data_IF_357879907369
#
_entry.id   IF_357879907369
#
_cell.length_a   1.000
_cell.length_b   1.000
_cell.length_c   1.000
_cell.angle_alpha   90.00
_cell.angle_beta   90.00
_cell.angle_gamma   90.00
#
_symmetry.space_group_name_H-M   'P 1'
#
loop_
_entity.id
_entity.type
_entity.pdbx_description
1 polymer ?
#
# COMPACT_ATOMS: atom_id res chain seq x y z
N UNK A 1 -11.71 18.60 -18.66
CA UNK A 1 -10.83 18.30 -17.85
C UNK A 1 -10.58 16.68 -18.41
N UNK A 2 -9.29 16.38 -18.99
CA UNK A 2 -9.09 15.49 -19.97
C UNK A 2 -8.85 14.13 -18.92
N UNK A 3 -8.92 14.39 -17.63
CA UNK A 3 -8.57 13.33 -16.89
C UNK A 3 -7.01 12.87 -16.54
N UNK A 4 -6.11 13.71 -16.96
CA UNK A 4 -4.83 13.65 -16.79
C UNK A 4 -4.38 14.55 -15.63
N UNK A 5 -3.35 14.02 -15.12
CA UNK A 5 -2.81 14.22 -13.69
C UNK A 5 -2.19 15.43 -13.79
N UNK A 6 -1.67 16.21 -13.62
CA UNK A 6 -1.19 17.98 -13.73
C UNK A 6 0.28 17.54 -13.01
N UNK A 7 -0.46 17.86 -11.58
CA UNK A 7 0.01 17.71 -10.54
C UNK A 7 0.17 16.87 -9.33
N UNK A 8 0.88 16.46 -8.22
CA UNK A 8 0.80 15.81 -7.51
C UNK A 8 1.83 16.14 -6.03
N UNK A 9 1.37 16.40 -4.91
CA UNK A 9 2.35 16.73 -3.89
C UNK A 9 1.31 16.06 -2.62
N UNK A 10 2.53 15.19 -2.00
CA UNK A 10 2.18 14.56 -0.55
C UNK A 10 2.21 15.62 0.87
N UNK A 11 1.09 15.57 1.34
CA UNK A 11 0.88 16.25 2.45
C UNK A 11 0.42 15.34 3.51
N UNK A 12 0.74 15.69 4.74
CA UNK A 12 0.56 14.94 6.29
C UNK A 12 1.31 13.58 6.66
N UNK A 13 2.56 14.40 7.03
CA UNK A 13 3.87 13.31 7.23
C UNK A 13 3.58 12.64 8.90
N UNK A 14 2.57 12.81 9.15
CA UNK A 14 3.01 12.43 10.71
C UNK A 14 2.87 11.33 10.81
N UNK A 15 2.56 10.48 10.03
CA UNK A 15 2.79 9.12 10.33
C UNK A 15 3.86 8.55 9.56
N UNK A 16 4.70 9.24 8.78
CA UNK A 16 6.12 8.95 8.17
C UNK A 16 6.87 8.05 9.26
N UNK A 17 7.08 7.33 8.66
CA UNK A 17 8.27 6.29 9.77
C UNK A 17 9.40 5.73 8.70
N UNK A 18 11.11 5.31 9.58
CA UNK A 18 11.86 4.55 8.61
C UNK A 18 11.31 3.47 8.54
N UNK A 19 11.09 3.13 7.41
CA UNK A 19 10.43 1.72 7.66
C UNK A 19 11.18 0.68 6.13
N UNK A 20 10.85 -0.92 5.92
CA UNK A 20 10.49 -1.31 4.28
C UNK A 20 10.06 -0.97 3.36
N UNK A 21 10.68 -0.09 2.37
CA UNK A 21 9.80 0.77 1.39
C UNK A 21 8.86 -0.48 0.84
N UNK A 22 8.60 -1.41 0.62
CA UNK A 22 7.73 -2.38 0.19
C UNK A 22 6.36 -2.39 1.11
N UNK A 23 6.44 -2.07 2.13
CA UNK A 23 5.16 -1.96 3.63
C UNK A 23 4.54 -0.61 2.62
N UNK A 24 5.35 0.27 3.01
CA UNK A 24 4.50 1.98 1.90
C UNK A 24 3.82 1.27 0.84
N UNK A 25 4.37 0.68 -0.07
CA UNK A 25 4.28 0.50 -1.34
C UNK A 25 3.04 -0.89 -1.13
N UNK A 26 2.72 -1.83 -0.24
CA UNK A 26 1.77 -2.52 -0.36
C UNK A 26 0.56 -1.79 0.32
N UNK A 27 1.16 -0.75 1.29
CA UNK A 27 -0.35 -0.11 1.62
C UNK A 27 -0.95 0.92 0.91
N UNK A 28 -0.19 1.89 -0.04
CA UNK A 28 -0.67 2.29 -0.88
C UNK A 28 -1.92 1.50 -2.22
N UNK A 29 -0.83 0.45 -2.28
CA UNK A 29 -2.03 -0.41 -3.23
C UNK A 29 -3.67 -1.04 -2.49
N UNK A 30 -2.83 -1.50 -1.39
CA UNK A 30 -3.71 -2.20 -1.19
C UNK A 30 -5.39 -1.29 -0.10
N UNK A 31 -4.83 0.04 0.09
CA UNK A 31 -5.61 1.30 0.35
C UNK A 31 -6.28 1.73 -0.71
N UNK A 32 -5.58 1.88 -1.85
CA UNK A 32 -6.18 2.74 -2.93
C UNK A 32 -6.74 1.95 -4.12
N UNK A 33 -6.45 1.09 -3.97
CA UNK A 33 -6.90 -0.02 -5.46
C UNK A 33 -8.09 -1.08 -5.11
N UNK A 34 -8.77 -1.74 -5.65
CA UNK A 34 -10.15 -2.46 -5.23
C UNK A 34 -9.62 -3.74 -6.30
N UNK A 35 -9.87 -4.95 -5.97
CA UNK A 35 -9.84 -6.50 -6.58
C UNK A 35 -9.33 -6.46 -8.75
N UNK A 36 -10.05 -5.48 -9.03
CA UNK A 36 -10.18 -6.32 -10.27
C UNK A 36 -8.85 -4.83 -10.89
N UNK A 37 -9.08 -4.07 -10.38
CA UNK A 37 -7.70 -3.27 -10.37
C UNK A 37 -6.09 -3.89 -10.33
N UNK A 38 -6.25 -4.56 -8.74
CA UNK A 38 -5.47 -5.51 -8.88
C UNK A 38 -4.75 -6.83 -9.81
N UNK A 39 -6.00 -7.08 -9.91
CA UNK A 39 -5.86 -8.20 -10.80
C UNK A 39 -5.52 -8.22 -12.44
N UNK A 40 -5.32 -7.39 -12.32
CA UNK A 40 -5.03 -6.17 -13.68
C UNK A 40 -3.94 -5.66 -13.93
N UNK A 41 -3.44 -4.90 -12.84
CA UNK A 41 -2.47 -3.92 -12.43
C UNK A 41 -0.97 -4.49 -11.46
N UNK A 42 -1.44 -4.99 -10.88
CA UNK A 42 -0.65 -5.33 -9.38
C UNK A 42 1.23 -5.45 -9.72
N UNK A 43 1.12 -6.30 -10.59
CA UNK A 43 2.93 -7.04 -11.34
C UNK A 43 3.21 -5.55 -11.83
N UNK A 44 2.38 -5.09 -12.73
CA UNK A 44 2.81 -3.47 -12.82
C UNK A 44 3.34 -2.59 -12.26
N UNK A 45 2.53 -2.19 -11.25
CA UNK A 45 2.59 -1.58 -10.18
C UNK A 45 3.97 -1.66 -9.62
N UNK A 46 4.47 -2.67 -8.90
CA UNK A 46 5.57 -3.66 -8.59
C UNK A 46 6.94 -2.83 -8.96
N UNK A 47 6.53 -3.69 -10.65
CA UNK A 47 7.99 -3.35 -11.47
C UNK A 47 8.02 -2.12 -11.66
N UNK A 48 6.94 -1.14 -11.70
CA UNK A 48 6.75 0.22 -11.90
C UNK A 48 7.83 0.74 -11.06
N UNK A 49 7.19 0.87 -9.78
CA UNK A 49 7.81 1.39 -8.63
C UNK A 49 9.71 0.53 -8.84
N UNK A 50 9.96 -0.20 -9.00
CA UNK A 50 11.87 -0.39 -8.63
C UNK A 50 12.24 0.10 -10.22
N UNK A 51 11.25 0.62 -11.18
CA UNK A 51 11.95 0.97 -12.35
C UNK A 51 12.27 2.58 -12.07
N UNK A 52 11.55 3.14 -11.48
CA UNK A 52 11.33 4.50 -10.91
C UNK A 52 12.31 4.57 -9.87
N UNK A 53 12.70 3.73 -8.71
CA UNK A 53 13.54 4.19 -7.82
C UNK A 53 15.18 3.90 -8.31
N UNK A 54 14.95 2.76 -9.11
CA UNK A 54 16.54 2.52 -10.15
C UNK A 54 16.92 3.72 -10.55
N UNK A 55 15.96 4.22 -12.24
CA UNK A 55 15.95 5.45 -12.69
C UNK A 55 16.24 6.65 -11.74
N UNK A 56 15.84 6.54 -10.92
CA UNK A 56 16.41 7.98 -9.35
C UNK A 56 17.65 7.62 -8.97
N UNK A 57 18.00 6.77 -8.24
CA UNK A 57 19.70 6.03 -7.87
C UNK A 57 20.48 6.65 -9.59
N UNK A 58 19.89 6.36 -11.09
CA UNK A 58 20.60 6.55 -11.49
C UNK A 58 21.12 8.19 -12.09
N UNK A 59 19.78 9.00 -11.79
CA UNK A 59 19.95 10.38 -11.65
C UNK A 59 20.73 11.02 -10.71
N UNK A 60 20.88 10.40 -9.67
CA UNK A 60 22.03 10.88 -8.29
C UNK A 60 23.39 10.69 -8.74
N UNK A 61 23.79 9.72 -9.64
CA UNK A 61 25.25 9.36 -9.99
C UNK A 61 25.33 7.90 -9.52
N UNK A 62 24.33 7.27 -8.50
CA UNK A 62 24.31 6.09 -8.20
C UNK A 62 24.13 4.41 -9.13
N UNK A 63 24.54 3.20 -9.02
CA UNK A 63 24.28 2.66 -9.72
C UNK A 63 23.31 1.51 -8.79
N UNK A 64 22.09 0.95 -9.47
CA UNK A 64 20.85 0.52 -8.98
C UNK A 64 21.25 -1.06 -8.32
N UNK A 65 22.47 -1.73 -9.50
CA UNK A 65 22.81 -2.87 -9.26
C UNK A 65 23.66 -3.22 -8.29
N UNK A 66 24.37 -2.17 -7.61
CA UNK A 66 24.77 -2.31 -6.57
C UNK A 66 24.73 -1.86 -5.51
N UNK A 67 23.57 -0.71 -5.70
CA UNK A 67 22.81 -0.64 -4.23
C UNK A 67 21.52 -1.05 -3.51
N UNK A 68 20.84 -1.44 -4.44
CA UNK A 68 19.83 -2.52 -4.39
C UNK A 68 19.38 -2.67 -5.70
N UNK A 69 19.91 -4.33 -5.45
CA UNK A 69 19.59 -4.54 -7.15
C UNK A 69 17.88 -5.55 -7.04
N UNK A 70 17.73 -5.31 -8.42
CA UNK A 70 15.72 -6.07 -8.78
C UNK A 70 15.91 -7.52 -8.02
N UNK A 71 16.88 -8.00 -7.90
CA UNK A 71 16.62 -9.76 -7.12
C UNK A 71 16.57 -9.68 -6.51
N UNK A 72 17.36 -8.41 -5.15
CA UNK A 72 16.94 -8.22 -4.02
C UNK A 72 15.41 -7.97 -3.39
N UNK A 73 15.18 -6.76 -4.43
CA UNK A 73 13.75 -5.94 -4.60
C UNK A 73 12.65 -7.41 -5.07
N UNK A 74 12.99 -8.64 -5.52
CA UNK A 74 12.10 -9.32 -5.66
C UNK A 74 11.79 -10.39 -4.55
N UNK A 75 13.27 -10.49 -3.63
CA UNK A 75 13.30 -11.64 -2.87
C UNK A 75 12.58 -11.08 -1.56
N UNK A 76 12.78 -9.65 -1.26
CA UNK A 76 12.06 -8.93 -0.19
C UNK A 76 10.58 -8.13 -0.62
N UNK A 77 10.27 -8.66 -2.08
CA UNK A 77 8.93 -8.72 -2.50
C UNK A 77 8.41 -9.59 -1.90
N UNK A 78 8.61 -10.76 -1.89
CA UNK A 78 7.96 -11.86 -1.59
C UNK A 78 8.13 -12.22 -0.10
N UNK A 79 9.00 -11.77 0.49
CA UNK A 79 8.84 -12.01 2.00
C UNK A 79 7.83 -10.93 2.50
N UNK A 80 7.94 -9.39 2.45
CA UNK A 80 6.95 -8.60 3.01
C UNK A 80 4.87 -8.42 2.34
N UNK A 81 5.17 -9.71 1.06
CA UNK A 81 4.26 -9.41 0.72
C UNK A 81 2.88 -10.03 1.54
N UNK A 82 3.65 -10.94 2.51
CA UNK A 82 1.91 -11.62 3.71
C UNK A 82 1.66 -10.57 4.32
N UNK A 83 2.50 -9.46 4.33
CA UNK A 83 2.52 -8.31 5.62
C UNK A 83 1.30 -7.35 4.69
N UNK A 84 1.25 -7.14 3.38
CA UNK A 84 -0.42 -6.56 3.30
C UNK A 84 -1.17 -7.07 3.03
N UNK A 85 -1.52 -8.51 3.49
CA UNK A 85 -3.03 -8.86 4.40
C UNK A 85 -2.94 -8.69 5.83
N UNK A 86 -2.23 -8.27 6.35
CA UNK A 86 -2.22 -7.63 7.93
C UNK A 86 -2.89 -6.37 8.10
N UNK A 87 -1.90 -5.73 6.97
CA UNK A 87 -2.24 -4.50 6.38
C UNK A 87 -3.73 -4.17 6.36
N UNK A 88 -4.02 -4.66 5.20
CA UNK A 88 -5.31 -4.89 4.63
C UNK A 88 -6.73 -5.22 6.15
N UNK A 89 -6.27 -6.04 6.58
CA UNK A 89 -6.97 -6.20 7.74
C UNK A 89 -7.33 -4.84 8.70
N UNK A 90 -6.19 -4.48 9.19
CA UNK A 90 -6.42 -2.88 9.67
C UNK A 90 -6.67 -1.82 9.09
N UNK A 91 -6.15 -1.63 8.03
CA UNK A 91 -6.18 -0.17 7.43
C UNK A 91 -7.56 -0.12 6.06
N UNK A 92 -7.99 -1.25 5.93
CA UNK A 92 -9.22 -1.08 4.90
C UNK A 92 -10.79 -0.99 5.87
N UNK A 93 -10.76 -0.76 7.14
CA UNK A 93 -11.31 -0.28 7.93
C UNK A 93 -11.53 0.81 8.33
N UNK A 94 -10.31 1.47 8.27
CA UNK A 94 -10.02 3.04 8.29
C UNK A 94 -10.16 3.59 7.51
N UNK A 95 -9.83 3.08 6.43
CA UNK A 95 -9.67 4.23 4.79
C UNK A 95 -11.46 4.34 4.58
N UNK A 96 -12.18 3.28 4.96
CA UNK A 96 -13.18 3.21 4.51
C UNK A 96 -14.52 3.07 4.89
N UNK A 97 -13.61 3.95 6.37
CA UNK A 97 -15.16 4.06 7.04
C UNK A 97 -15.95 5.87 6.16
N UNK A 98 -17.18 5.71 6.44
CA UNK A 98 -17.70 6.61 6.30
C UNK A 98 -17.43 7.81 6.97
N UNK A 99 -17.73 9.01 6.93
CA UNK A 99 -16.85 10.60 7.62
C UNK A 99 -17.88 10.29 9.02
N UNK A 100 -19.23 10.27 9.07
CA UNK A 100 -20.25 10.25 9.99
C UNK A 100 -19.66 9.00 10.76
N UNK A 101 -18.66 8.43 10.26
CA UNK A 101 -18.95 6.89 11.49
C UNK A 101 -17.60 7.19 11.67
N UNK A 102 -16.26 8.08 11.28
CA UNK A 102 -15.06 8.15 11.46
C UNK A 102 -14.82 8.38 13.30
N UNK A 103 -13.88 7.85 13.72
CA UNK A 103 -13.34 8.37 14.99
C UNK A 103 -12.84 9.78 15.23
N UNK A 104 -13.11 10.75 16.06
CA UNK A 104 -12.42 11.42 16.27
C UNK A 104 -11.30 11.24 17.14
N UNK A 105 -10.33 12.30 16.37
CA UNK A 105 -8.99 12.03 16.82
C UNK A 105 -8.66 12.71 17.80
N UNK A 106 -9.09 13.16 19.39
CA UNK A 106 -8.44 14.35 20.70
C UNK A 106 -7.89 13.80 21.56
N UNK A 107 -7.11 14.77 21.78
CA UNK A 107 -6.24 14.87 23.38
C UNK A 107 -5.23 13.45 23.79
N UNK A 108 -5.83 12.33 24.44
CA UNK A 108 -5.26 11.02 25.21
C UNK A 108 -5.86 9.90 23.94
N UNK A 109 -5.82 9.96 22.63
CA UNK A 109 -7.16 8.93 22.09
C UNK A 109 -5.78 7.80 21.70
N UNK A 110 -6.30 6.72 22.45
CA UNK A 110 -5.71 4.94 21.73
C UNK A 110 -6.01 4.06 20.93
N UNK A 111 -4.68 3.53 20.60
CA UNK A 111 -5.28 2.48 19.63
C UNK A 111 -6.63 1.81 19.69
N UNK A 112 -6.76 1.58 21.02
CA UNK A 112 -8.49 1.01 20.57
C UNK A 112 -9.60 2.08 20.34
N UNK A 113 -9.24 3.19 20.08
CA UNK A 113 -10.57 4.33 19.43
C UNK A 113 -10.22 4.57 18.40
N UNK A 114 -9.27 3.61 17.46
CA UNK A 114 -8.92 3.44 16.33
C UNK A 114 -10.02 2.23 15.76
N UNK A 115 -10.24 1.38 16.51
CA UNK A 115 -11.25 0.48 16.13
C UNK A 115 -12.33 0.86 15.53
N UNK A 116 -12.53 0.56 14.36
CA UNK A 116 -13.64 1.26 13.39
C UNK A 116 -14.26 -0.78 13.35
N UNK A 117 -15.32 -0.70 13.47
CA UNK A 117 -16.13 -1.76 12.98
C UNK A 117 -16.23 -1.36 11.44
N UNK A 118 -15.50 -2.87 10.61
CA UNK A 118 -15.76 -3.00 9.45
C UNK A 118 -17.20 -2.74 8.91
N UNK A 119 -17.63 -1.73 7.85
CA UNK A 119 -18.68 -1.80 7.17
C UNK A 119 -18.73 -2.83 5.81
N UNK A 120 -19.83 -3.01 5.03
CA UNK A 120 -19.31 -4.05 3.94
C UNK A 120 -18.85 -3.43 3.27
N UNK A 121 -18.36 -2.49 3.19
CA UNK A 121 -17.70 -2.22 1.41
C UNK A 121 -16.05 -2.45 2.10
N UNK A 122 -15.67 -2.86 3.42
CA UNK A 122 -14.30 -2.78 4.00
C UNK A 122 -14.63 -4.40 4.01
N UNK A 123 -15.19 -4.90 4.26
CA UNK A 123 -15.73 -6.33 4.21
C UNK A 123 -15.27 -6.73 3.18
N UNK A 124 -16.11 -6.43 1.66
CA UNK A 124 -15.93 -6.56 0.27
C UNK A 124 -14.80 -6.56 0.12
N UNK A 125 -13.66 -5.65 0.46
CA UNK A 125 -12.54 -5.25 -0.27
C UNK A 125 -11.49 -6.42 0.49
N UNK A 126 -11.64 -6.52 1.54
CA UNK A 126 -10.85 -7.16 2.56
C UNK A 126 -11.07 -8.45 2.05
N UNK A 127 -12.31 -9.45 1.42
CA UNK A 127 -12.68 -10.13 0.54
C UNK A 127 -11.64 -10.54 -0.61
N UNK A 128 -11.57 -9.34 -1.21
CA UNK A 128 -10.84 -9.22 -2.51
C UNK A 128 -9.65 -9.35 -2.38
N UNK A 129 -8.98 -8.96 -1.58
CA UNK A 129 -7.63 -9.00 -0.97
C UNK A 129 -7.17 -10.51 -0.47
N UNK A 130 -8.10 -11.09 0.10
CA UNK A 130 -7.94 -12.87 0.96
C UNK A 130 -7.85 -13.52 -0.94
N UNK A 131 -8.56 -13.33 -1.77
CA UNK A 131 -8.40 -13.79 -2.92
C UNK A 131 -7.46 -13.41 -4.40
N UNK A 132 -6.61 -12.27 -4.02
CA UNK A 132 -5.67 -11.67 -4.31
C UNK A 132 -4.22 -13.14 -4.18
N UNK A 133 -4.86 -12.86 -2.80
CA UNK A 133 -3.36 -13.55 -2.41
C UNK A 133 -3.35 -15.10 -2.62
N UNK A 134 -4.46 -15.67 -2.69
CA UNK A 134 -4.71 -17.15 -2.77
C UNK A 134 -4.22 -17.13 -4.41
N UNK A 135 -5.00 -16.14 -5.05
CA UNK A 135 -4.48 -16.61 -6.58
C UNK A 135 -2.70 -16.07 -6.53
N UNK A 136 -2.31 -15.38 -5.96
CA UNK A 136 -0.97 -15.22 -5.92
C UNK A 136 -0.07 -16.64 -5.27
N UNK A 137 -0.74 -17.06 -4.77
CA UNK A 137 -0.12 -18.62 -3.92
C UNK A 137 0.96 -18.15 -2.44
N UNK A 138 0.17 -17.09 -2.09
CA UNK A 138 0.47 -16.61 -0.67
C UNK A 138 -0.12 -17.25 0.55
N UNK A 139 -1.38 -17.86 0.26
CA UNK A 139 -2.12 -18.84 1.36
C UNK A 139 -2.54 -19.94 0.28
#
# INVERSE_FOLDING_TARGET
>A
MNGKLESLIPVDYQTLQAGGQLIDLLYFIVSGTDGEFRRLHHKRLIQHYYDSFAGFLTKLGLDPEVVYPKRHFDEDYKEYLPFGLILAMFILPIVLVESENAPTMEGDAKITDMLIKPNDVAHKRFLEVVENYVNWGVL
#
